data_IF_499698007110
#
_entry.id   IF_499698007110
#
_cell.length_a   1.000
_cell.length_b   1.000
_cell.length_c   1.000
_cell.angle_alpha   90.00
_cell.angle_beta   90.00
_cell.angle_gamma   90.00
#
_symmetry.space_group_name_H-M   'P 1'
#
loop_
_entity.id
_entity.type
_entity.pdbx_description
1 polymer ?
#
# COMPACT_ATOMS: atom_id res chain seq x y z
N UNK A 1 -0.42 38.89 -10.76
CA UNK A 1 0.71 38.02 -10.09
C UNK A 1 0.47 36.35 -10.07
N UNK A 2 -0.47 35.66 -10.09
CA UNK A 2 -1.11 34.67 -10.49
C UNK A 2 -0.06 33.77 -11.39
N UNK A 3 0.65 34.67 -12.63
CA UNK A 3 1.05 34.25 -13.29
C UNK A 3 2.34 33.39 -13.13
N UNK A 4 3.07 33.85 -11.94
CA UNK A 4 4.46 34.02 -11.97
C UNK A 4 4.44 32.08 -10.85
N UNK A 5 3.89 31.71 -10.06
CA UNK A 5 3.50 30.19 -9.39
C UNK A 5 3.19 28.96 -10.31
N UNK A 6 2.13 29.81 -11.29
CA UNK A 6 1.60 29.14 -12.49
C UNK A 6 3.36 28.55 -12.80
N UNK A 7 3.92 29.59 -13.79
CA UNK A 7 5.01 29.45 -14.48
C UNK A 7 6.34 28.49 -13.60
N UNK A 8 6.65 29.17 -12.43
CA UNK A 8 7.60 28.10 -11.71
C UNK A 8 6.75 27.06 -11.47
N UNK A 9 6.01 26.39 -10.42
CA UNK A 9 5.09 25.11 -10.78
C UNK A 9 5.38 24.06 -11.96
N UNK A 10 4.58 24.93 -13.25
CA UNK A 10 5.09 24.23 -14.77
C UNK A 10 6.30 23.51 -14.89
N UNK A 11 7.52 24.59 -14.78
CA UNK A 11 8.77 24.20 -15.05
C UNK A 11 9.22 23.06 -14.32
N UNK A 12 8.92 23.34 -12.77
CA UNK A 12 9.36 22.08 -11.69
C UNK A 12 8.46 21.08 -12.51
N UNK A 13 7.02 20.84 -12.79
CA UNK A 13 6.59 19.63 -13.05
C UNK A 13 7.53 19.39 -14.45
N UNK A 14 7.64 20.04 -15.47
CA UNK A 14 8.29 19.70 -16.53
C UNK A 14 9.53 19.09 -16.18
N UNK A 15 10.53 19.02 -15.85
CA UNK A 15 11.72 18.77 -15.08
C UNK A 15 11.38 17.58 -14.05
N UNK A 16 10.58 17.64 -13.19
CA UNK A 16 10.59 16.34 -12.11
C UNK A 16 10.65 14.90 -13.32
N UNK A 17 11.36 14.02 -11.89
CA UNK A 17 10.97 12.80 -12.38
C UNK A 17 9.47 12.45 -12.83
N UNK A 18 9.16 11.23 -14.03
CA UNK A 18 7.55 10.86 -13.98
C UNK A 18 7.96 9.86 -13.59
N UNK A 19 6.72 9.57 -12.55
CA UNK A 19 5.91 8.60 -12.33
C UNK A 19 4.12 8.26 -12.33
N UNK A 20 3.51 7.27 -13.13
CA UNK A 20 2.21 7.37 -12.68
C UNK A 20 1.97 5.77 -12.01
N UNK A 21 2.67 5.17 -10.85
CA UNK A 21 2.89 3.69 -10.02
C UNK A 21 1.82 3.88 -9.09
N UNK A 22 2.01 5.36 -8.71
CA UNK A 22 0.66 5.00 -7.43
C UNK A 22 -0.76 5.52 -7.99
N UNK A 23 -0.70 5.90 -9.04
CA UNK A 23 -1.98 6.20 -9.93
C UNK A 23 -2.67 4.80 -10.97
N UNK A 24 -1.97 4.32 -11.22
CA UNK A 24 -2.14 2.72 -11.42
C UNK A 24 -2.17 1.53 -10.85
N UNK A 25 -1.79 1.62 -9.59
CA UNK A 25 -2.12 1.28 -8.18
C UNK A 25 -3.55 1.30 -7.45
N UNK A 26 -3.65 2.57 -7.29
CA UNK A 26 -5.56 3.12 -6.95
C UNK A 26 -6.15 2.66 -7.93
N UNK A 27 -6.19 2.67 -9.23
CA UNK A 27 -7.39 2.27 -10.48
C UNK A 27 -7.07 0.74 -10.73
N UNK A 28 -6.18 0.06 -9.92
CA UNK A 28 -6.27 -1.10 -9.67
C UNK A 28 -6.82 -1.81 -8.96
N UNK A 29 -6.71 -1.31 -7.64
CA UNK A 29 -7.66 -1.42 -6.83
C UNK A 29 -9.19 -1.11 -6.76
N UNK A 30 -9.52 0.03 -7.15
CA UNK A 30 -10.07 0.44 -7.11
C UNK A 30 -11.20 -0.57 -8.23
N UNK A 31 -10.53 -1.21 -9.52
CA UNK A 31 -11.12 -2.21 -10.29
C UNK A 31 -11.38 -3.52 -9.59
N UNK A 32 -10.32 -3.71 -9.09
CA UNK A 32 -10.50 -5.05 -8.40
C UNK A 32 -11.96 -4.73 -7.29
N UNK A 33 -12.40 -3.77 -6.96
CA UNK A 33 -13.45 -3.32 -6.14
C UNK A 33 -14.65 -3.67 -7.07
N UNK A 34 -14.53 -3.22 -8.11
CA UNK A 34 -15.76 -2.73 -8.97
C UNK A 34 -15.87 -4.23 -9.45
N UNK A 35 -14.85 -5.11 -10.14
CA UNK A 35 -15.08 -6.91 -10.37
C UNK A 35 -15.00 -7.69 -9.10
N UNK A 36 -15.59 -7.02 -7.75
CA UNK A 36 -16.43 -8.00 -6.98
C UNK A 36 -15.03 -8.78 -5.64
N UNK A 37 -13.93 -7.95 -6.39
CA UNK A 37 -12.95 -8.69 -5.48
C UNK A 37 -12.72 -7.30 -4.29
N UNK A 38 -13.36 -8.20 -3.12
CA UNK A 38 -13.76 -7.11 -1.93
C UNK A 38 -13.96 -8.35 -0.86
N UNK A 39 -13.70 -8.07 0.06
CA UNK A 39 -13.88 -8.80 1.60
C UNK A 39 -14.08 -8.27 2.58
N UNK A 40 -14.48 -9.50 3.75
CA UNK A 40 -14.29 -8.10 5.14
C UNK A 40 -13.06 -7.81 5.59
N UNK A 41 -12.85 -6.88 6.60
CA UNK A 41 -11.97 -6.31 7.36
C UNK A 41 -11.17 -7.50 8.14
N UNK A 42 -10.16 -7.57 8.12
CA UNK A 42 -9.20 -8.68 9.26
C UNK A 42 -9.67 -8.21 10.68
N UNK A 43 -9.94 -9.80 11.25
CA UNK A 43 -10.50 -8.74 12.64
C UNK A 43 -9.35 -7.78 13.96
N UNK A 44 -8.21 -8.54 13.52
CA UNK A 44 -6.84 -7.78 14.04
C UNK A 44 -7.39 -6.24 13.92
N UNK A 45 -7.45 -6.16 13.17
CA UNK A 45 -7.49 -4.08 12.25
C UNK A 45 -8.96 -3.92 12.30
N UNK A 46 -10.07 -4.15 12.69
CA UNK A 46 -11.50 -3.69 13.12
C UNK A 46 -10.88 -2.90 14.48
N UNK A 47 -12.05 -2.00 14.42
CA UNK A 47 -12.33 -1.06 15.63
C UNK A 47 -12.61 -1.84 16.84
N UNK A 48 -11.81 -1.55 17.91
CA UNK A 48 -12.42 -2.08 19.48
C UNK A 48 -12.82 -1.46 20.36
N UNK A 49 -13.34 -0.08 19.92
CA UNK A 49 -13.83 1.01 20.87
C UNK A 49 -15.26 1.06 20.91
N UNK A 50 -15.85 0.33 20.32
CA UNK A 50 -17.42 0.21 20.44
C UNK A 50 -18.18 -0.97 21.74
N UNK A 51 -19.35 -1.02 21.37
CA UNK A 51 -19.53 -1.95 23.33
C UNK A 51 -20.12 -3.37 22.24
N UNK A 52 -19.69 -4.36 22.40
CA UNK A 52 -19.10 -5.55 22.18
C UNK A 52 -18.19 -5.84 21.27
N UNK A 53 -17.38 -4.61 20.98
CA UNK A 53 -16.33 -5.23 20.12
C UNK A 53 -15.44 -6.58 20.92
N UNK A 54 -15.29 -6.32 21.74
CA UNK A 54 -14.47 -7.51 22.34
C UNK A 54 -15.06 -8.63 22.35
N UNK A 55 -16.63 -8.85 22.30
CA UNK A 55 -16.86 -10.04 22.19
C UNK A 55 -16.98 -11.19 20.75
N UNK A 56 -16.45 -9.71 19.46
CA UNK A 56 -16.73 -10.28 18.49
C UNK A 56 -15.14 -10.42 18.05
N UNK A 57 -14.26 -10.26 18.94
CA UNK A 57 -12.66 -10.25 18.92
C UNK A 57 -11.84 -9.01 18.25
N UNK A 58 -12.94 -7.95 17.80
CA UNK A 58 -12.09 -7.26 17.48
C UNK A 58 -10.96 -6.20 18.03
N UNK A 59 -10.07 -6.54 17.21
CA UNK A 59 -8.94 -5.51 18.02
C UNK A 59 -7.91 -6.70 18.84
N UNK A 60 -8.19 -7.74 18.82
CA UNK A 60 -7.84 -8.94 20.12
C UNK A 60 -6.57 -9.08 19.68
N UNK A 61 -6.06 -9.49 18.62
CA UNK A 61 -4.88 -9.98 17.76
C UNK A 61 -3.96 -8.72 17.21
N UNK A 62 -4.65 -7.34 17.27
CA UNK A 62 -4.07 -6.27 16.64
C UNK A 62 -2.59 -5.89 16.96
N UNK A 63 -1.35 -6.07 16.48
CA UNK A 63 -0.36 -5.99 16.61
C UNK A 63 0.53 -4.76 16.36
N UNK A 64 0.82 -3.56 17.72
CA UNK A 64 0.89 -2.25 17.22
C UNK A 64 2.26 -2.20 16.49
N UNK A 65 2.08 -1.31 15.36
CA UNK A 65 3.70 -1.44 14.65
C UNK A 65 4.72 -0.77 15.23
N UNK A 66 4.57 -0.20 16.32
CA UNK A 66 5.54 0.68 17.48
C UNK A 66 6.47 0.46 18.29
N UNK A 67 5.80 -1.23 18.62
CA UNK A 67 6.41 -1.83 19.60
C UNK A 67 7.16 -2.97 19.31
N UNK A 68 7.19 -3.20 17.68
CA UNK A 68 8.43 -4.01 16.94
C UNK A 68 9.90 -2.85 16.92
N UNK A 69 11.07 -3.83 16.36
CA UNK A 69 12.12 -3.01 16.92
C UNK A 69 12.15 -2.38 15.20
N UNK A 70 11.33 -2.70 14.26
CA UNK A 70 11.67 -2.35 12.80
C UNK A 70 10.61 -1.61 12.67
N UNK A 71 9.70 -1.38 13.71
CA UNK A 71 8.60 -0.78 12.89
C UNK A 71 7.60 -1.33 12.22
N UNK A 72 7.74 -2.20 11.91
CA UNK A 72 6.97 -3.57 10.77
C UNK A 72 6.56 -4.67 11.35
N UNK A 73 5.02 -4.78 11.03
CA UNK A 73 4.57 -6.36 11.90
C UNK A 73 4.33 -7.08 10.52
N UNK A 74 4.80 -8.63 10.74
CA UNK A 74 3.79 -9.45 9.98
C UNK A 74 2.35 -9.85 10.19
N UNK A 75 1.39 -8.97 10.17
CA UNK A 75 0.42 -9.17 9.92
C UNK A 75 -0.71 -9.09 8.75
N UNK A 76 -1.92 -9.68 8.71
CA UNK A 76 -3.05 -9.19 7.57
C UNK A 76 -4.01 -8.19 8.23
N UNK A 77 -3.54 -6.95 6.63
CA UNK A 77 -4.26 -5.92 6.81
C UNK A 77 -5.49 -5.66 5.42
N UNK A 78 -4.85 -6.73 4.54
CA UNK A 78 -6.11 -6.64 3.64
C UNK A 78 -6.55 -7.91 3.73
N UNK A 79 -8.49 -8.06 3.05
CA UNK A 79 -9.13 -8.93 3.18
C UNK A 79 -8.51 -9.94 2.61
N UNK A 80 -8.97 -11.41 2.85
CA UNK A 80 -8.65 -12.58 2.23
C UNK A 80 -8.91 -12.70 0.74
N UNK A 81 -9.77 -12.09 -0.28
CA UNK A 81 -10.09 -11.70 -1.47
C UNK A 81 -8.96 -11.12 -2.31
N UNK A 82 -8.34 -10.03 -1.62
CA UNK A 82 -7.62 -9.66 -1.97
C UNK A 82 -5.41 -9.66 -1.27
N UNK A 83 -5.59 -10.41 -0.27
CA UNK A 83 -4.59 -10.57 0.46
C UNK A 83 -3.36 -10.81 -0.13
N UNK A 84 -3.41 -11.42 -1.17
CA UNK A 84 -1.98 -11.89 -2.37
C UNK A 84 -1.89 -10.16 -3.34
N UNK A 85 -2.83 -9.71 -3.47
CA UNK A 85 -2.62 -8.98 -4.50
C UNK A 85 -1.71 -7.45 -4.13
N UNK A 86 -0.89 -7.26 -4.89
CA UNK A 86 -0.02 -6.43 -4.96
C UNK A 86 -0.10 -5.31 -6.05
N UNK A 87 -0.72 -4.45 -5.93
CA UNK A 87 -0.89 -2.85 -6.53
C UNK A 87 -0.26 -1.77 -7.00
N UNK A 88 0.83 -1.54 -6.20
CA UNK A 88 2.07 -0.51 -6.17
C UNK A 88 3.26 -1.09 -6.16
N UNK A 89 3.81 -1.48 -7.34
CA UNK A 89 5.53 -1.09 -8.09
C UNK A 89 5.72 -0.25 -8.15
N UNK A 90 6.95 0.32 -7.36
CA UNK A 90 7.64 1.97 -7.62
C UNK A 90 8.18 1.30 -8.75
N UNK A 91 8.34 2.60 -9.44
CA UNK A 91 10.01 2.94 -10.41
C UNK A 91 11.19 3.15 -9.65
N UNK A 92 12.38 3.10 -10.62
CA UNK A 92 13.25 4.00 -10.18
C UNK A 92 13.80 5.12 -10.90
N UNK A 93 12.60 6.20 -11.00
CA UNK A 93 12.62 7.55 -10.88
C UNK A 93 12.67 8.34 -9.74
N UNK A 94 13.50 8.97 -9.73
CA UNK A 94 13.52 9.52 -8.35
C UNK A 94 13.43 9.46 -7.40
N UNK A 95 12.41 10.30 -6.24
CA UNK A 95 12.43 9.34 -4.98
C UNK A 95 11.58 7.93 -4.81
N UNK A 96 10.85 7.30 -5.95
CA UNK A 96 10.65 6.36 -5.57
C UNK A 96 11.97 5.44 -6.27
N UNK A 97 12.73 5.71 -5.97
CA UNK A 97 14.00 4.57 -6.19
C UNK A 97 14.15 4.31 -4.65
N UNK A 98 14.18 5.40 -4.02
CA UNK A 98 14.37 5.09 -2.74
C UNK A 98 12.90 4.24 -1.94
N UNK A 99 11.92 4.32 -2.31
CA UNK A 99 11.00 3.80 -2.46
C UNK A 99 10.92 2.46 -2.50
N UNK A 100 11.37 2.34 -3.74
CA UNK A 100 11.64 0.76 -4.33
C UNK A 100 12.61 -0.17 -3.05
N UNK A 101 13.97 0.19 -2.76
CA UNK A 101 14.83 0.27 -1.76
C UNK A 101 13.97 -0.28 -0.23
N UNK A 102 12.76 0.84 0.20
CA UNK A 102 12.29 0.58 1.61
C UNK A 102 11.07 -1.06 1.51
N UNK A 103 10.86 -0.93 0.28
CA UNK A 103 9.59 -1.70 -0.41
C UNK A 103 10.40 -3.58 -0.40
N UNK A 104 11.59 -3.57 -0.80
CA UNK A 104 12.68 -4.63 -0.79
C UNK A 104 12.88 -5.01 1.21
N UNK A 105 13.38 -3.99 1.86
CA UNK A 105 13.46 -3.97 3.19
C UNK A 105 12.42 -4.61 3.90
N UNK A 106 10.63 -4.02 3.54
CA UNK A 106 9.97 -4.20 3.98
C UNK A 106 9.41 -5.84 3.46
N UNK A 107 9.79 -6.57 2.42
CA UNK A 107 9.48 -7.43 1.93
C UNK A 107 10.35 -8.35 2.82
N UNK A 108 11.45 -8.28 3.17
CA UNK A 108 12.77 -9.12 3.75
C UNK A 108 11.97 -9.70 4.96
N UNK A 109 12.01 -8.28 5.45
CA UNK A 109 11.42 -8.36 7.49
C UNK A 109 9.88 -9.33 7.28
N UNK A 110 9.38 -9.00 6.28
CA UNK A 110 7.84 -9.60 6.46
C UNK A 110 8.00 -11.26 5.99
N UNK A 111 9.46 -11.63 5.15
CA UNK A 111 9.71 -13.23 4.80
C UNK A 111 8.64 -13.47 3.36
N UNK A 112 7.87 -12.41 2.78
CA UNK A 112 8.02 -12.24 1.68
C UNK A 112 8.88 -12.43 0.09
N UNK A 113 8.98 -13.58 -0.08
CA UNK A 113 10.27 -13.16 -1.03
C UNK A 113 9.28 -12.97 -2.79
N UNK A 114 10.60 -11.95 -2.77
CA UNK A 114 10.28 -11.83 -4.25
C UNK A 114 9.61 -11.94 -5.71
N UNK A 115 8.38 -12.61 -5.70
CA UNK A 115 7.92 -13.01 -6.91
C UNK A 115 7.98 -11.81 -7.82
N UNK A 116 8.74 -12.10 -8.74
CA UNK A 116 8.56 -11.13 -9.75
C UNK A 116 7.36 -10.61 -10.92
N UNK A 117 6.97 -9.73 -10.90
CA UNK A 117 6.01 -9.13 -11.71
C UNK A 117 6.27 -9.37 -13.25
N UNK A 118 5.82 -11.14 -13.25
CA UNK A 118 5.78 -12.00 -14.84
C UNK A 118 5.10 -12.56 -14.67
N UNK A 119 3.98 -12.17 -14.33
CA UNK A 119 2.49 -12.94 -15.19
C UNK A 119 1.20 -12.01 -15.52
N UNK A 120 1.64 -11.25 -16.23
CA UNK A 120 0.38 -10.75 -16.86
C UNK A 120 -0.20 -11.58 -17.62
N UNK A 121 -1.52 -12.22 -17.43
CA UNK A 121 -2.56 -12.95 -18.08
C UNK A 121 -2.65 -11.73 -19.62
N UNK A 122 -2.63 -13.21 -20.56
CA UNK A 122 -3.22 -12.66 -22.33
C UNK A 122 -4.59 -12.52 -22.02
#
# INVERSE_FOLDING_TARGET
>A
EGRIPLAQATIYLALAPKSNAAYTAINAAQQAIRDGHSGVVPPAVRDAHYFGAAALGHGQDYVYPHDEPAGIVAQQYAPDAVRSHRYYTPTTRGFEAELAKRSQVIAEILGRSSRSAAETPE
#
